data_IF_341132794107
#
_entry.id   IF_341132794107
#
_cell.length_a   1.000
_cell.length_b   1.000
_cell.length_c   1.000
_cell.angle_alpha   90.00
_cell.angle_beta   90.00
_cell.angle_gamma   90.00
#
_symmetry.space_group_name_H-M   'P 1'
#
loop_
_entity.id
_entity.type
_entity.pdbx_description
1 polymer ?
#
# COMPACT_ATOMS: atom_id res chain seq x y z
N UNK A 1 -7.07 -16.07 8.89
CA UNK A 1 -6.37 -14.25 7.86
C UNK A 1 -4.84 -14.95 7.01
N UNK A 2 -3.95 -16.05 7.37
CA UNK A 2 -3.05 -16.51 7.02
C UNK A 2 -3.73 -16.71 5.21
N UNK A 3 -4.35 -17.46 5.02
CA UNK A 3 -4.58 -18.05 3.88
C UNK A 3 -5.16 -16.88 3.07
N UNK A 4 -6.20 -16.23 3.44
CA UNK A 4 -6.59 -15.08 2.83
C UNK A 4 -5.79 -14.63 2.42
N UNK A 5 -4.57 -13.99 3.01
CA UNK A 5 -3.34 -12.75 2.46
C UNK A 5 -2.47 -13.52 1.61
N UNK A 6 -2.61 -14.81 1.86
CA UNK A 6 -1.60 -15.76 1.02
C UNK A 6 -2.08 -15.38 -0.60
N UNK A 7 -3.47 -16.20 -0.29
CA UNK A 7 -3.97 -16.08 -1.70
C UNK A 7 -4.25 -14.30 -2.23
N UNK A 8 -4.49 -13.39 -1.69
CA UNK A 8 -4.77 -12.37 -2.15
C UNK A 8 -3.10 -11.87 -2.67
N UNK A 9 -1.86 -12.10 -1.94
CA UNK A 9 -0.85 -11.92 -2.84
C UNK A 9 -0.39 -12.69 -3.85
N UNK A 10 -0.88 -13.76 -3.58
CA UNK A 10 -0.87 -14.80 -5.60
C UNK A 10 -1.51 -14.04 -6.37
N UNK A 11 -2.68 -14.08 -6.48
CA UNK A 11 -3.76 -13.53 -7.21
C UNK A 11 -3.35 -11.92 -7.41
N UNK A 12 -2.99 -11.19 -6.74
CA UNK A 12 -2.37 -10.00 -7.20
C UNK A 12 -0.88 -9.84 -7.62
N UNK A 13 -0.19 -10.29 -7.66
CA UNK A 13 1.39 -10.35 -8.04
C UNK A 13 1.59 -11.10 -9.20
N UNK A 14 0.65 -12.03 -9.96
CA UNK A 14 1.14 -12.61 -11.35
C UNK A 14 0.04 -11.92 -12.45
N UNK A 15 -1.57 -11.28 -11.88
CA UNK A 15 -2.14 -10.86 -12.82
C UNK A 15 -2.15 -9.41 -12.53
N UNK A 16 -2.70 -8.87 -11.66
CA UNK A 16 -3.16 -7.53 -11.28
C UNK A 16 -1.93 -6.32 -11.57
N UNK A 17 -0.60 -6.84 -11.19
CA UNK A 17 0.56 -6.24 -10.90
C UNK A 17 0.55 -5.77 -12.12
N UNK A 18 1.02 -6.65 -13.33
CA UNK A 18 1.36 -6.66 -14.60
C UNK A 18 0.36 -5.88 -15.38
N UNK A 19 -1.26 -6.32 -15.25
CA UNK A 19 -2.30 -5.32 -15.90
C UNK A 19 -2.42 -3.98 -15.29
N UNK A 20 -2.02 -3.60 -13.92
CA UNK A 20 -2.06 -2.31 -13.36
C UNK A 20 -1.06 -1.84 -14.27
N UNK A 21 0.46 -2.23 -14.47
CA UNK A 21 1.89 -1.49 -15.36
C UNK A 21 1.01 -1.21 -16.79
N UNK A 22 0.31 -2.15 -17.13
CA UNK A 22 0.08 -1.77 -18.72
C UNK A 22 -0.62 -0.69 -18.36
N UNK A 23 -1.68 -0.39 -17.36
CA UNK A 23 -3.00 0.08 -17.41
C UNK A 23 -2.33 1.73 -17.78
N UNK A 24 -0.86 1.87 -16.47
CA UNK A 24 -0.62 3.04 -16.13
C UNK A 24 0.14 3.42 -17.52
N UNK A 25 1.29 2.77 -18.23
CA UNK A 25 1.76 2.92 -19.36
C UNK A 25 0.41 3.35 -20.51
N UNK A 26 -0.23 2.82 -20.46
CA UNK A 26 -1.36 3.06 -21.55
C UNK A 26 -2.24 4.83 -21.19
N UNK A 27 -1.99 5.28 -20.05
CA UNK A 27 -2.46 6.26 -19.50
C UNK A 27 -1.48 7.52 -19.97
N UNK A 28 -0.46 7.05 -19.50
CA UNK A 28 0.21 8.39 -19.29
C UNK A 28 1.40 8.49 -20.73
N UNK A 29 1.33 7.18 -21.51
CA UNK A 29 1.40 7.03 -23.23
C UNK A 29 3.17 7.68 -22.95
N UNK A 30 3.27 8.81 -23.89
CA UNK A 30 4.56 9.39 -23.93
C UNK A 30 4.55 11.14 -23.12
N UNK A 31 3.86 10.86 -22.73
CA UNK A 31 3.84 12.77 -21.65
C UNK A 31 4.37 11.95 -20.16
N UNK A 32 5.72 12.94 -19.89
CA UNK A 32 6.41 13.13 -18.53
C UNK A 32 5.30 14.07 -17.88
N UNK A 33 4.58 14.50 -17.91
CA UNK A 33 4.16 15.22 -16.94
C UNK A 33 3.05 14.35 -16.49
N UNK A 34 2.84 13.25 -16.83
CA UNK A 34 1.96 12.58 -16.52
C UNK A 34 2.20 11.20 -15.83
N UNK A 35 3.34 10.91 -16.23
CA UNK A 35 4.04 10.15 -15.57
C UNK A 35 5.08 10.52 -14.53
N UNK A 36 5.39 11.76 -13.97
CA UNK A 36 5.59 12.49 -12.87
C UNK A 36 4.14 12.46 -11.73
N UNK A 37 3.30 13.20 -12.49
CA UNK A 37 2.23 13.17 -11.34
C UNK A 37 1.51 11.71 -10.76
N UNK A 38 1.73 10.53 -11.80
CA UNK A 38 1.43 9.32 -11.35
C UNK A 38 2.72 8.58 -10.15
N UNK A 39 3.92 9.03 -10.05
CA UNK A 39 4.98 8.93 -9.85
C UNK A 39 4.48 9.35 -8.02
N UNK A 40 4.22 10.87 -8.03
CA UNK A 40 3.93 11.46 -7.02
C UNK A 40 2.78 10.65 -6.50
N UNK A 41 1.57 10.97 -7.01
CA UNK A 41 0.21 10.13 -6.74
C UNK A 41 0.77 8.80 -5.93
N UNK A 42 1.30 7.85 -6.72
CA UNK A 42 1.74 6.25 -5.96
C UNK A 42 2.72 6.48 -4.55
N UNK A 43 3.72 7.59 -4.54
CA UNK A 43 4.07 8.26 -3.30
C UNK A 43 3.70 8.37 -2.06
N UNK A 44 2.59 8.86 -2.47
CA UNK A 44 1.75 9.78 -1.64
C UNK A 44 0.54 8.87 -0.24
N UNK A 45 0.07 7.82 -1.65
CA UNK A 45 -0.27 6.84 -0.96
C UNK A 45 0.45 5.82 -0.03
N UNK A 46 1.65 5.30 -0.76
CA UNK A 46 2.73 4.97 0.77
C UNK A 46 3.10 5.40 1.30
N UNK A 47 3.15 6.51 1.81
CA UNK A 47 3.26 7.26 2.88
C UNK A 47 2.13 7.19 3.79
N UNK A 48 0.79 7.25 3.24
CA UNK A 48 -0.57 7.45 3.61
C UNK A 48 -0.46 5.81 4.21
N UNK A 49 -0.38 4.80 3.50
CA UNK A 49 -0.16 3.63 3.83
C UNK A 49 0.76 3.42 5.26
N UNK A 50 1.73 4.18 4.94
CA UNK A 50 2.53 3.87 6.55
C UNK A 50 2.09 4.77 7.49
N UNK A 51 1.74 5.77 7.71
CA UNK A 51 1.04 6.49 8.55
C UNK A 51 0.32 5.91 9.31
N UNK A 52 -0.68 5.35 8.10
CA UNK A 52 -2.03 3.98 8.87
C UNK A 52 -1.66 3.00 9.69
N UNK A 53 -0.15 2.24 9.37
CA UNK A 53 0.66 1.30 9.63
C UNK A 53 0.67 1.45 11.29
N UNK A 54 1.44 2.62 11.28
CA UNK A 54 2.61 3.32 12.43
C UNK A 54 1.68 3.41 13.58
N UNK A 55 0.07 4.58 13.31
CA UNK A 55 -0.57 4.62 14.14
C UNK A 55 -1.60 3.68 15.21
N UNK A 56 -1.39 2.70 14.06
CA UNK A 56 -2.38 1.68 14.55
C UNK A 56 -0.96 0.51 15.13
N UNK A 57 0.10 0.15 15.10
CA UNK A 57 0.94 -0.51 15.86
C UNK A 57 1.40 0.42 16.99
N UNK A 58 1.60 1.76 17.24
CA UNK A 58 1.32 2.68 18.45
C UNK A 58 0.33 2.29 19.16
N UNK A 59 -0.81 2.19 18.59
CA UNK A 59 -2.05 2.15 19.27
C UNK A 59 -2.08 0.63 20.22
N UNK A 60 -1.50 0.30 19.55
CA UNK A 60 -1.66 -1.23 20.04
C UNK A 60 -0.41 -1.44 21.13
N UNK A 61 1.10 -1.01 21.19
CA UNK A 61 1.49 -1.10 21.87
C UNK A 61 1.42 0.15 23.33
N UNK A 62 0.04 1.40 23.24
CA UNK A 62 -0.36 1.72 24.22
C UNK A 62 -1.17 1.29 24.97
N UNK A 63 -2.34 0.33 24.34
CA UNK A 63 -2.94 -0.75 24.93
C UNK A 63 -2.98 -1.80 26.06
N UNK A 64 -1.52 -2.04 25.12
CA UNK A 64 -0.49 -3.36 26.24
C UNK A 64 0.30 -2.83 27.26
N UNK A 65 0.76 -1.49 27.45
CA UNK A 65 1.27 -0.95 28.76
C UNK A 65 0.17 -0.36 29.56
N UNK A 66 -0.88 0.13 29.41
CA UNK A 66 -1.82 0.15 30.04
C UNK A 66 -2.57 -1.03 30.50
N UNK A 67 -2.79 -1.93 29.91
CA UNK A 67 -3.05 -3.57 30.57
C UNK A 67 -2.20 -4.12 31.34
N UNK A 68 -1.34 -3.22 31.54
CA UNK A 68 0.48 -3.72 32.27
C UNK A 68 1.04 -3.29 34.22
N UNK A 69 -0.08 -1.81 33.78
CA UNK A 69 -0.04 -1.24 34.99
C UNK A 69 -1.07 -1.57 36.14
N UNK A 70 -0.62 -2.45 37.27
CA UNK A 70 -2.01 -3.17 38.49
C UNK A 70 -2.84 -1.84 38.45
#
# INVERSE_FOLDING_TARGET
MRWYMERHIEVDSEEHGPMALRMIAELCGNDNAKWGEAGEAAEIALRARLALWDGIADRLKTVRTMSLVP
#
